data_IF_181874529408
#
_entry.id   IF_181874529408
#
_cell.length_a   1.000
_cell.length_b   1.000
_cell.length_c   1.000
_cell.angle_alpha   90.00
_cell.angle_beta   90.00
_cell.angle_gamma   90.00
#
_symmetry.space_group_name_H-M   'P 1'
#
loop_
_entity.id
_entity.type
_entity.pdbx_description
1 polymer ?
#
# COMPACT_ATOMS: atom_id res chain seq x y z
N UNK A 1 -15.98 -1.25 -7.74
CA UNK A 1 -15.60 -1.60 -6.22
C UNK A 1 -13.88 -1.74 -6.57
N UNK A 2 -13.67 -1.33 -5.51
CA UNK A 2 -12.30 -1.53 -5.33
C UNK A 2 -11.80 -2.43 -4.14
N UNK A 3 -10.77 -3.61 -4.64
CA UNK A 3 -10.67 -4.62 -4.02
C UNK A 3 -9.67 -4.55 -2.84
N UNK A 4 -10.46 -4.92 -2.12
CA UNK A 4 -9.63 -4.95 -0.61
C UNK A 4 -8.33 -6.42 -0.43
N UNK A 5 -7.24 -5.97 -0.43
CA UNK A 5 -6.50 -6.53 0.02
C UNK A 5 -6.07 -7.03 0.87
N UNK A 6 -6.51 -8.01 1.82
CA UNK A 6 -6.53 -8.29 3.52
C UNK A 6 -5.06 -9.33 3.47
N UNK A 7 -4.30 -8.39 4.29
CA UNK A 7 -3.17 -9.16 5.03
C UNK A 7 -2.97 -8.92 6.24
N UNK A 8 -3.42 -10.12 6.93
CA UNK A 8 -3.17 -10.05 8.09
C UNK A 8 -4.03 -9.50 9.12
N UNK A 9 -5.10 -9.62 9.94
CA UNK A 9 -5.32 -8.59 10.33
C UNK A 9 -5.89 -7.44 10.49
N UNK A 10 -4.87 -6.05 9.75
CA UNK A 10 -5.57 -4.92 9.71
C UNK A 10 -5.80 -5.28 8.34
N UNK A 11 -7.41 -4.47 8.38
CA UNK A 11 -8.27 -4.40 7.03
C UNK A 11 -8.10 -2.81 6.84
N UNK A 12 -6.53 -2.89 5.46
CA UNK A 12 -6.28 -1.56 5.03
C UNK A 12 -7.14 -1.79 3.64
N UNK A 13 -7.41 -1.00 2.84
CA UNK A 13 -7.79 -0.62 1.74
C UNK A 13 -7.23 -0.21 0.68
N UNK A 14 -6.30 -0.49 -0.41
CA UNK A 14 -5.59 0.25 -1.20
C UNK A 14 -6.22 -0.24 -2.63
N UNK A 15 -5.73 0.80 -3.73
CA UNK A 15 -5.91 0.40 -5.46
C UNK A 15 -5.27 -0.49 -5.16
N UNK A 16 -5.68 -1.80 -5.88
CA UNK A 16 -4.86 -3.12 -6.24
C UNK A 16 -4.06 -3.04 -7.70
N UNK A 17 -3.93 -2.35 -8.37
CA UNK A 17 -3.70 -2.10 -9.52
C UNK A 17 -3.35 -0.88 -10.32
N UNK A 18 -2.54 -0.06 -10.85
CA UNK A 18 -2.44 1.35 -11.20
C UNK A 18 -1.65 0.69 -12.41
N UNK A 19 -1.88 1.34 -13.35
CA UNK A 19 -1.07 1.80 -15.10
C UNK A 19 -0.68 3.33 -14.89
N UNK A 20 0.54 3.36 -15.27
CA UNK A 20 1.30 4.32 -15.65
C UNK A 20 2.08 4.82 -16.65
N UNK A 21 2.55 5.80 -17.23
CA UNK A 21 3.53 6.18 -18.31
C UNK A 21 5.18 6.28 -17.72
N UNK A 22 5.92 5.75 -18.12
CA UNK A 22 7.32 5.79 -17.31
C UNK A 22 7.41 7.41 -17.18
N UNK A 23 8.21 8.08 -16.01
CA UNK A 23 8.49 9.54 -15.61
C UNK A 23 7.34 9.99 -14.95
N UNK A 24 5.75 9.46 -14.98
CA UNK A 24 5.06 9.93 -14.73
C UNK A 24 4.64 9.70 -12.60
N UNK A 25 4.13 10.98 -12.22
CA UNK A 25 3.99 10.63 -10.81
C UNK A 25 2.89 10.08 -10.46
N UNK A 26 2.76 9.24 -9.39
CA UNK A 26 1.64 7.75 -8.99
C UNK A 26 1.53 8.89 -7.49
N UNK A 27 -0.18 8.38 -6.82
CA UNK A 27 -0.54 8.52 -6.10
C UNK A 27 -1.44 7.03 -5.32
N UNK A 28 -0.26 6.58 -4.49
CA UNK A 28 -0.83 5.50 -3.99
C UNK A 28 -1.77 5.45 -2.79
N UNK A 29 -2.88 5.39 -2.94
CA UNK A 29 -3.58 5.79 -1.50
C UNK A 29 -3.70 4.65 -0.70
N UNK A 30 -3.81 4.83 0.59
CA UNK A 30 -3.96 3.49 2.06
C UNK A 30 -5.13 4.19 2.80
N UNK A 31 -6.26 3.60 2.85
CA UNK A 31 -6.87 3.56 3.45
C UNK A 31 -7.37 2.68 5.16
N UNK A 32 -7.17 2.97 6.34
CA UNK A 32 -7.15 1.98 7.24
C UNK A 32 -8.30 2.62 8.13
N UNK A 33 -9.30 2.39 7.89
CA UNK A 33 -10.68 2.43 8.55
C UNK A 33 -10.71 2.18 10.16
N UNK A 34 -9.96 1.65 10.28
CA UNK A 34 -9.85 0.92 12.12
C UNK A 34 -8.46 1.06 13.06
N UNK A 35 -7.75 2.11 12.21
CA UNK A 35 -6.45 2.68 12.56
C UNK A 35 -6.63 3.06 14.35
N UNK A 36 -5.46 2.67 15.36
CA UNK A 36 -5.55 3.12 16.46
C UNK A 36 -4.15 4.73 15.94
N UNK A 37 -5.08 5.62 17.28
CA UNK A 37 -3.79 6.77 16.99
C UNK A 37 -2.81 6.82 17.33
N UNK A 38 -2.13 5.70 17.56
CA UNK A 38 -0.51 5.63 18.09
C UNK A 38 -0.19 4.49 17.21
N UNK A 39 -0.68 4.09 15.90
CA UNK A 39 -0.26 3.06 14.79
C UNK A 39 0.62 3.60 13.55
N UNK A 40 1.09 3.59 13.41
CA UNK A 40 1.97 3.75 11.88
C UNK A 40 1.73 3.19 10.53
N UNK A 41 1.69 3.93 9.40
CA UNK A 41 1.52 3.23 7.99
C UNK A 41 2.93 3.26 7.23
N UNK A 42 3.21 2.47 7.32
CA UNK A 42 4.47 2.22 7.13
C UNK A 42 4.69 1.16 4.98
N UNK A 43 5.31 2.04 4.12
CA UNK A 43 5.40 1.59 3.04
C UNK A 43 6.36 0.35 2.57
N UNK A 44 5.53 -0.14 1.78
CA UNK A 44 7.00 -1.16 1.70
C UNK A 44 6.36 -1.79 -0.10
N UNK A 45 7.84 -2.06 -1.34
CA UNK A 45 7.56 -2.29 -2.34
C UNK A 45 8.41 -3.81 -2.49
N UNK A 46 7.43 -4.81 -3.21
CA UNK A 46 8.08 -6.14 -3.81
C UNK A 46 8.54 -5.86 -4.67
N UNK A 47 9.15 -6.02 -5.27
CA UNK A 47 9.76 -6.77 -6.81
C UNK A 47 9.77 -8.10 -6.97
N UNK A 48 9.47 -8.56 -8.17
CA UNK A 48 9.71 -9.79 -8.66
C UNK A 48 11.04 -10.42 -8.04
N UNK A 49 11.50 -11.57 -7.26
CA UNK A 49 12.61 -12.04 -6.86
C UNK A 49 13.55 -11.44 -6.14
N UNK A 50 12.54 -10.42 -5.24
CA UNK A 50 13.60 -9.40 -3.94
C UNK A 50 12.82 -9.68 -3.00
N UNK A 51 13.11 -9.11 -1.86
CA UNK A 51 12.21 -9.27 -0.42
C UNK A 51 11.76 -7.68 -0.52
N UNK A 52 10.79 -7.72 0.68
CA UNK A 52 10.35 -6.06 0.45
C UNK A 52 11.09 -5.33 0.97
N UNK A 53 10.79 -4.08 0.12
CA UNK A 53 12.26 -2.94 0.54
C UNK A 53 11.25 -1.74 1.04
N UNK A 54 11.84 -1.50 2.58
CA UNK A 54 10.83 -0.20 2.87
C UNK A 54 10.99 1.21 2.38
N UNK A 55 10.29 2.24 2.02
CA UNK A 55 10.14 3.43 1.20
C UNK A 55 9.83 4.27 2.02
N UNK A 56 8.98 4.80 2.81
CA UNK A 56 8.18 5.53 4.02
C UNK A 56 7.71 5.22 4.69
N UNK A 57 7.61 6.30 5.94
CA UNK A 57 7.44 5.87 7.22
C UNK A 57 5.39 6.54 7.24
#
# INVERSE_FOLDING_TARGET
>A
LFPAVTLGGAQVQQEPFLETTEGTGINITCSHPKISTNDWSQWYRLLPGRGPEFLAL
#
